data_IF_281953261453
#
_entry.id   IF_281953261453
#
_cell.length_a   1.000
_cell.length_b   1.000
_cell.length_c   1.000
_cell.angle_alpha   90.00
_cell.angle_beta   90.00
_cell.angle_gamma   90.00
#
_symmetry.space_group_name_H-M   'P 1'
#
loop_
_entity.id
_entity.type
_entity.pdbx_description
1 polymer ?
#
# COMPACT_ATOMS: atom_id res chain seq x y z
N UNK A 1 -40.96 -5.88 13.46
CA UNK A 1 -40.85 -5.50 11.85
C UNK A 1 -39.55 -4.47 11.77
N UNK A 2 -38.77 -4.86 10.49
CA UNK A 2 -38.09 -3.83 9.89
C UNK A 2 -38.73 -2.75 8.81
N UNK A 3 -37.82 -1.89 9.18
CA UNK A 3 -38.66 -0.49 8.65
C UNK A 3 -37.66 -0.74 6.91
N UNK A 4 -38.93 0.13 6.50
CA UNK A 4 -38.45 0.31 4.89
C UNK A 4 -37.34 0.28 4.37
N UNK A 5 -35.99 1.49 4.73
CA UNK A 5 -34.95 1.50 5.39
C UNK A 5 -33.92 0.43 5.61
N UNK A 6 -34.19 0.07 6.78
CA UNK A 6 -33.22 -1.37 6.92
C UNK A 6 -33.87 -2.42 5.59
N UNK A 7 -35.18 -2.61 5.23
CA UNK A 7 -35.40 -3.41 4.25
C UNK A 7 -34.28 -3.36 2.51
N UNK A 8 -33.86 -1.56 2.27
CA UNK A 8 -33.93 -1.35 1.45
C UNK A 8 -32.09 -1.72 1.51
N UNK A 9 -31.01 -1.32 2.72
CA UNK A 9 -30.23 -1.69 2.88
C UNK A 9 -29.60 -3.08 2.50
N UNK A 10 -30.75 -3.71 3.43
CA UNK A 10 -30.68 -5.61 3.14
C UNK A 10 -30.56 -5.86 1.62
N UNK A 11 -31.36 -5.05 0.78
CA UNK A 11 -31.40 -5.56 -0.48
C UNK A 11 -30.34 -5.52 -1.55
N UNK A 12 -29.72 -4.27 -1.52
CA UNK A 12 -28.59 -4.05 -2.34
C UNK A 12 -27.28 -4.19 -1.60
N UNK A 13 -27.00 -4.70 -0.23
CA UNK A 13 -25.63 -4.77 0.49
C UNK A 13 -25.22 -6.25 0.37
N UNK A 14 -26.23 -7.14 -0.21
CA UNK A 14 -25.80 -8.49 0.33
C UNK A 14 -24.39 -8.97 -0.87
N UNK A 15 -24.68 -8.41 -2.30
CA UNK A 15 -23.97 -8.75 -3.08
C UNK A 15 -22.52 -7.97 -2.96
N UNK A 16 -22.83 -6.69 -2.56
CA UNK A 16 -21.64 -5.49 -2.27
C UNK A 16 -20.70 -5.98 -1.09
N UNK A 17 -21.44 -6.42 -0.12
CA UNK A 17 -21.30 -7.10 1.58
C UNK A 17 -20.11 -8.62 1.14
N UNK A 18 -20.59 -9.17 0.03
CA UNK A 18 -19.92 -10.40 -0.16
C UNK A 18 -18.34 -10.13 -0.98
N UNK A 19 -19.02 -9.48 -1.94
CA UNK A 19 -17.68 -8.50 -2.45
C UNK A 19 -16.82 -8.20 -1.78
N UNK A 20 -17.15 -7.17 -0.70
CA UNK A 20 -16.07 -6.11 0.23
C UNK A 20 -15.62 -7.42 1.11
N UNK A 21 -16.10 -8.27 1.37
CA UNK A 21 -15.61 -9.39 2.23
C UNK A 21 -14.03 -10.40 1.42
N UNK A 22 -14.84 -10.82 0.26
CA UNK A 22 -13.93 -11.26 -0.54
C UNK A 22 -12.56 -10.35 -0.71
N UNK A 23 -12.80 -9.08 -1.44
CA UNK A 23 -11.46 -8.58 -1.39
C UNK A 23 -10.79 -7.73 0.24
N UNK A 24 -11.87 -7.88 1.20
CA UNK A 24 -10.77 -7.68 1.98
C UNK A 24 -9.83 -8.86 2.92
N UNK A 25 -10.60 -10.72 2.32
CA UNK A 25 -9.95 -11.59 2.62
C UNK A 25 -8.66 -12.07 1.70
N UNK A 26 -8.79 -11.17 0.81
CA UNK A 26 -7.93 -11.87 -0.30
C UNK A 26 -6.46 -10.48 -0.43
N UNK A 27 -6.81 -9.51 0.73
CA UNK A 27 -5.56 -8.30 0.05
C UNK A 27 -5.46 -8.06 2.34
N UNK A 28 -3.96 -8.76 2.36
CA UNK A 28 -3.53 -8.08 3.96
C UNK A 28 -3.64 -7.16 4.05
N UNK A 29 -3.59 -6.07 3.01
CA UNK A 29 -3.30 -4.59 3.30
C UNK A 29 -4.34 -3.88 3.56
N UNK A 30 -5.53 -4.29 2.55
CA UNK A 30 -7.26 -4.08 2.96
C UNK A 30 -7.65 -4.15 4.37
N UNK A 31 -7.23 -5.03 5.52
CA UNK A 31 -7.57 -5.97 6.41
C UNK A 31 -6.89 -4.61 7.43
N UNK A 32 -5.99 -3.75 7.63
CA UNK A 32 -5.73 -3.08 8.41
C UNK A 32 -5.93 -1.42 7.21
N UNK A 33 -5.52 -1.10 6.45
CA UNK A 33 -5.71 -0.03 5.99
C UNK A 33 -6.99 0.91 6.21
N UNK A 34 -7.03 1.44 7.00
CA UNK A 34 -8.18 2.69 7.25
C UNK A 34 -8.71 3.68 5.73
N UNK A 35 -9.67 3.74 5.58
CA UNK A 35 -10.35 4.81 4.16
C UNK A 35 -11.07 5.94 4.52
N UNK A 36 -10.36 6.44 4.27
CA UNK A 36 -11.62 8.02 4.43
C UNK A 36 -12.40 8.40 3.64
N UNK A 37 -13.52 8.59 3.58
CA UNK A 37 -14.70 9.10 2.86
C UNK A 37 -13.92 10.21 2.46
N UNK A 38 -14.19 10.42 0.88
CA UNK A 38 -14.02 11.95 0.49
C UNK A 38 -14.92 12.76 -0.50
N UNK A 39 -15.60 13.90 -0.54
CA UNK A 39 -16.54 13.98 -1.50
C UNK A 39 -16.03 14.90 -2.46
N UNK A 40 -14.94 15.09 -3.08
CA UNK A 40 -14.52 15.82 -3.97
C UNK A 40 -12.84 15.13 -4.55
N UNK A 41 -12.87 15.10 -5.80
CA UNK A 41 -12.01 14.23 -6.87
C UNK A 41 -10.33 14.63 -6.46
N UNK A 42 -9.93 15.68 -5.51
CA UNK A 42 -8.98 15.94 -5.43
C UNK A 42 -8.78 16.71 -4.20
N UNK A 43 -8.09 16.33 -2.94
CA UNK A 43 -7.77 16.18 -1.93
C UNK A 43 -6.43 17.00 -1.91
N UNK A 44 -6.08 18.15 -1.57
CA UNK A 44 -5.17 19.22 -1.12
C UNK A 44 -4.94 18.72 0.50
N UNK A 45 -3.72 18.61 0.91
CA UNK A 45 -3.51 18.48 2.20
C UNK A 45 -1.78 18.92 2.46
N UNK A 46 -1.40 19.65 3.58
CA UNK A 46 0.08 20.20 4.20
C UNK A 46 0.60 19.46 4.83
N UNK A 47 1.85 19.27 4.86
CA UNK A 47 2.90 18.52 5.54
C UNK A 47 3.79 19.68 5.58
N UNK A 48 4.09 19.23 6.82
CA UNK A 48 5.55 20.04 7.84
C UNK A 48 6.49 20.10 6.97
N UNK A 49 7.28 20.63 6.51
CA UNK A 49 8.30 20.31 6.28
C UNK A 49 10.08 20.41 7.33
N UNK A 50 9.36 21.48 8.19
CA UNK A 50 10.64 22.13 8.96
C UNK A 50 9.54 22.13 10.18
N UNK A 51 10.11 22.33 11.06
CA UNK A 51 9.51 23.17 12.78
C UNK A 51 10.34 24.03 12.50
N UNK A 52 9.60 24.85 13.41
CA UNK A 52 10.22 26.12 13.75
C UNK A 52 11.21 26.05 15.36
N UNK A 53 12.20 26.60 15.14
CA UNK A 53 13.65 26.20 15.87
C UNK A 53 13.18 27.43 17.55
N UNK A 54 13.04 26.85 18.58
CA UNK A 54 12.96 27.56 19.95
C UNK A 54 14.73 27.88 19.99
N UNK A 55 15.06 28.56 20.67
CA UNK A 55 16.00 29.13 21.29
C UNK A 55 16.13 29.63 22.43
N UNK A 56 16.94 29.16 23.54
CA UNK A 56 17.54 29.48 24.77
C UNK A 56 18.24 30.94 24.84
N UNK A 57 17.35 31.80 25.51
CA UNK A 57 18.16 33.28 25.83
C UNK A 57 18.82 33.40 27.42
N UNK A 58 19.66 34.21 27.13
CA UNK A 58 19.78 34.86 28.41
C UNK A 58 19.48 36.68 28.69
N UNK A 59 19.47 36.97 29.67
CA UNK A 59 18.74 38.25 30.00
C UNK A 59 20.02 39.03 28.84
N UNK A 60 19.29 40.02 27.68
CA UNK A 60 19.67 40.40 27.07
C UNK A 60 20.13 40.32 25.72
N UNK A 61 19.90 38.85 25.29
CA UNK A 61 20.09 38.13 24.24
C UNK A 61 18.94 39.15 22.99
N UNK A 62 19.16 38.57 21.59
CA UNK A 62 18.24 39.56 20.82
C UNK A 62 17.40 37.79 20.46
N UNK A 63 15.88 38.18 20.23
CA UNK A 63 15.10 36.78 19.70
C UNK A 63 15.26 36.80 17.82
N UNK A 64 15.29 35.83 17.75
CA UNK A 64 15.24 35.83 16.33
C UNK A 64 14.77 34.70 16.05
N UNK A 65 13.20 35.10 15.27
CA UNK A 65 12.00 34.87 14.76
C UNK A 65 12.46 33.82 13.62
N UNK A 66 12.33 32.63 13.91
CA UNK A 66 12.00 31.81 13.02
C UNK A 66 10.18 30.67 12.45
N UNK A 67 10.22 30.78 11.59
CA UNK A 67 8.54 29.74 10.91
C UNK A 67 8.99 28.82 10.53
N UNK A 68 8.02 27.79 10.91
CA UNK A 68 8.26 26.68 10.17
C UNK A 68 7.47 26.47 8.94
N UNK A 69 7.78 25.00 8.01
CA UNK A 69 7.57 25.83 6.38
C UNK A 69 6.75 24.52 6.33
N UNK A 70 5.37 25.19 5.74
CA UNK A 70 4.43 23.90 5.50
C UNK A 70 4.84 24.01 3.29
N UNK A 71 3.67 22.26 3.43
CA UNK A 71 3.95 22.25 1.65
C UNK A 71 2.56 22.12 1.81
N UNK A 72 2.34 21.99 -0.05
CA UNK A 72 1.03 21.88 -0.24
C UNK A 72 0.84 20.72 -0.66
N UNK A 73 0.35 19.75 -0.62
CA UNK A 73 0.42 18.31 -1.48
C UNK A 73 -1.32 17.90 -2.10
N UNK A 74 -0.89 17.57 -3.22
CA UNK A 74 -2.61 17.20 -4.05
C UNK A 74 -2.56 15.75 -3.89
N UNK A 75 -3.33 14.74 -4.06
CA UNK A 75 -3.61 13.06 -4.32
C UNK A 75 -5.11 13.84 -5.03
N UNK A 76 -4.90 12.77 -6.50
CA UNK A 76 -6.14 12.84 -7.02
C UNK A 76 -6.62 11.15 -6.45
N UNK A 77 -8.15 11.20 -6.67
CA UNK A 77 -8.73 9.85 -6.86
C UNK A 77 -8.86 9.04 -8.00
N UNK A 78 -8.57 7.70 -8.17
CA UNK A 78 -8.91 7.26 -9.64
C UNK A 78 -9.92 6.30 -9.48
N UNK A 79 -10.17 5.89 -10.51
CA UNK A 79 -11.87 4.37 -10.45
C UNK A 79 -11.09 3.77 -10.93
N UNK A 80 -11.27 2.57 -10.17
CA UNK A 80 -10.86 1.14 -10.26
C UNK A 80 -12.12 0.70 -10.68
N UNK A 81 -12.78 -0.16 -11.92
CA UNK A 81 -13.42 -0.20 -12.54
C UNK A 81 -13.29 -1.65 -12.69
N UNK A 82 -14.41 -2.89 -12.65
CA UNK A 82 -14.46 -4.21 -12.81
C UNK A 82 -16.04 -4.85 -13.93
N UNK A 83 -15.68 -5.02 -15.02
CA UNK A 83 -17.04 -6.00 -15.78
C UNK A 83 -17.00 -7.42 -15.65
N UNK A 84 -18.19 -7.92 -14.80
CA UNK A 84 -18.24 -9.34 -15.03
C UNK A 84 -19.42 -9.77 -15.77
N UNK A 85 -18.88 -10.60 -17.13
CA UNK A 85 -19.98 -10.19 -18.05
C UNK A 85 -20.68 -12.05 -18.02
N UNK A 86 -21.70 -12.35 -17.48
CA UNK A 86 -22.07 -13.70 -17.67
C UNK A 86 -23.01 -14.20 -19.15
N UNK A 87 -22.71 -15.25 -19.61
CA UNK A 87 -23.51 -15.31 -20.81
C UNK A 87 -24.77 -16.09 -20.27
N UNK A 88 -26.45 -15.71 -20.87
CA UNK A 88 -27.66 -16.24 -20.52
C UNK A 88 -27.65 -17.37 -21.11
N UNK A 89 -27.21 -17.87 -22.14
CA UNK A 89 -27.45 -19.04 -22.22
C UNK A 89 -26.62 -20.19 -21.59
N UNK A 90 -25.46 -20.16 -20.70
CA UNK A 90 -24.90 -20.47 -19.58
C UNK A 90 -26.17 -20.41 -18.64
N UNK A 91 -26.49 -19.74 -18.04
CA UNK A 91 -27.42 -19.68 -17.17
C UNK A 91 -28.64 -20.70 -17.14
N UNK A 92 -28.89 -20.54 -18.33
CA UNK A 92 -30.68 -21.26 -19.26
C UNK A 92 -30.06 -22.90 -18.97
N UNK A 93 -28.76 -23.35 -19.25
CA UNK A 93 -28.46 -24.73 -19.47
C UNK A 93 -28.65 -25.23 -17.99
N UNK A 94 -28.82 -24.28 -16.75
CA UNK A 94 -28.88 -25.00 -15.61
C UNK A 94 -27.60 -26.00 -14.75
N UNK A 95 -26.36 -24.96 -14.61
CA UNK A 95 -24.74 -25.75 -14.40
C UNK A 95 -24.78 -25.96 -12.96
N UNK A 96 -24.50 -27.11 -12.60
CA UNK A 96 -24.31 -27.05 -10.97
C UNK A 96 -24.13 -26.09 -9.90
N UNK A 97 -23.71 -24.74 -10.63
CA UNK A 97 -22.87 -23.91 -9.95
C UNK A 97 -23.48 -22.57 -10.99
N UNK A 98 -23.73 -21.34 -10.09
CA UNK A 98 -24.34 -20.35 -10.44
C UNK A 98 -23.29 -19.52 -10.90
N UNK A 99 -23.12 -19.52 -12.50
CA UNK A 99 -22.00 -18.97 -12.91
C UNK A 99 -21.56 -17.34 -12.84
N UNK A 100 -22.97 -17.04 -12.69
CA UNK A 100 -22.33 -15.43 -12.44
C UNK A 100 -22.14 -15.21 -10.56
N UNK A 101 -22.25 -16.29 -10.20
CA UNK A 101 -21.64 -15.43 -8.69
C UNK A 101 -20.20 -16.36 -8.57
N UNK A 102 -19.67 -16.85 -9.47
CA UNK A 102 -18.18 -17.46 -9.73
C UNK A 102 -17.75 -16.05 -10.65
N UNK A 103 -18.28 -15.61 -11.77
CA UNK A 103 -17.75 -14.19 -12.14
C UNK A 103 -17.42 -13.37 -11.23
N UNK A 104 -18.78 -12.96 -10.17
CA UNK A 104 -18.69 -12.04 -9.23
C UNK A 104 -17.20 -12.06 -8.26
N UNK A 105 -17.38 -13.67 -8.09
CA UNK A 105 -16.02 -13.55 -6.75
C UNK A 105 -14.64 -13.47 -7.24
N UNK A 106 -14.17 -13.89 -8.94
CA UNK A 106 -13.40 -13.63 -9.76
C UNK A 106 -12.68 -12.19 -10.16
N UNK A 107 -14.17 -11.72 -9.91
CA UNK A 107 -13.45 -10.10 -10.17
C UNK A 107 -13.55 -9.13 -8.97
N UNK A 108 -14.22 -9.80 -7.79
CA UNK A 108 -13.95 -9.57 -6.60
C UNK A 108 -12.25 -9.10 -6.55
N UNK A 109 -12.11 -10.99 -6.60
CA UNK A 109 -10.68 -11.28 -5.97
C UNK A 109 -9.53 -9.91 -7.41
N UNK A 110 -9.59 -10.08 -8.16
CA UNK A 110 -9.13 -9.21 -9.28
C UNK A 110 -8.76 -7.28 -8.90
N UNK A 111 -10.05 -7.54 -8.44
CA UNK A 111 -10.05 -5.90 -8.10
C UNK A 111 -8.95 -5.84 -6.75
N UNK A 112 -9.04 -6.58 -5.44
CA UNK A 112 -8.12 -6.99 -4.51
C UNK A 112 -6.91 -6.91 -5.06
N UNK A 113 -6.40 -7.63 -6.05
CA UNK A 113 -4.68 -7.66 -6.79
C UNK A 113 -4.34 -6.39 -7.44
N UNK A 114 -5.62 -5.91 -8.47
CA UNK A 114 -5.01 -4.63 -8.66
C UNK A 114 -5.39 -3.09 -7.66
N UNK A 115 -5.86 -3.43 -6.54
CA UNK A 115 -5.41 -2.12 -5.84
C UNK A 115 -4.41 -2.33 -4.83
N UNK A 116 -3.98 -3.78 -4.47
CA UNK A 116 -2.89 -4.14 -4.30
C UNK A 116 -1.34 -3.51 -4.80
N UNK A 117 -1.74 -3.92 -5.82
CA UNK A 117 -0.04 -3.77 -6.94
C UNK A 117 -0.33 -2.42 -7.21
N UNK A 118 -1.32 -1.62 -7.53
CA UNK A 118 -1.23 0.01 -7.57
C UNK A 118 -0.78 0.80 -5.95
N UNK A 119 -1.00 -0.02 -4.93
CA UNK A 119 -0.95 0.21 -3.62
C UNK A 119 0.81 0.33 -3.33
N UNK A 120 1.09 -0.48 -3.89
CA UNK A 120 2.88 -0.78 -3.57
C UNK A 120 3.47 -0.19 -4.91
N UNK A 121 3.00 -0.17 -5.71
CA UNK A 121 4.11 -0.02 -7.04
C UNK A 121 3.15 1.61 -7.95
N UNK A 122 1.91 1.75 -7.47
CA UNK A 122 1.12 2.62 -8.57
C UNK A 122 1.99 3.87 -9.25
N UNK A 123 2.06 4.12 -10.64
CA UNK A 123 2.45 5.59 -11.10
C UNK A 123 3.79 5.42 -11.02
N UNK A 124 4.85 4.29 -10.77
CA UNK A 124 5.98 3.46 -11.05
C UNK A 124 6.21 3.75 -12.62
N UNK A 125 7.68 3.52 -13.16
CA UNK A 125 8.28 3.39 -14.27
C UNK A 125 7.78 1.74 -14.64
N UNK A 126 7.62 1.27 -13.78
CA UNK A 126 7.43 -0.61 -13.93
C UNK A 126 5.81 -0.55 -14.43
N UNK A 127 4.94 0.38 -14.10
CA UNK A 127 3.24 0.22 -14.12
C UNK A 127 3.16 1.56 -15.06
N UNK A 128 3.68 2.06 -15.37
CA UNK A 128 3.25 3.88 -16.29
C UNK A 128 2.52 3.78 -16.77
N UNK A 129 1.20 3.39 -15.72
CA UNK A 129 -0.16 4.01 -15.65
C UNK A 129 -0.45 5.08 -15.19
N UNK A 130 -0.87 5.70 -16.00
CA UNK A 130 -1.16 7.69 -15.77
C UNK A 130 -2.41 7.74 -14.63
N UNK A 131 -3.48 6.55 -15.12
CA UNK A 131 -4.65 5.70 -15.00
C UNK A 131 -4.64 5.35 -13.09
N UNK A 132 -3.71 5.12 -12.38
CA UNK A 132 -3.37 4.51 -10.92
C UNK A 132 -2.99 5.44 -10.23
N UNK A 133 -3.28 5.65 -8.81
CA UNK A 133 -2.93 6.18 -7.52
C UNK A 133 -1.20 6.09 -7.51
N UNK A 134 -0.87 7.31 -6.77
CA UNK A 134 0.38 6.98 -6.38
C UNK A 134 0.70 5.78 -5.14
N UNK A 135 1.68 4.66 -5.40
CA UNK A 135 1.89 3.67 -4.69
C UNK A 135 2.80 3.98 -3.26
N UNK A 136 3.35 3.35 -2.52
CA UNK A 136 3.70 3.39 -1.81
C UNK A 136 5.38 3.96 -2.09
N UNK A 137 5.88 3.32 -3.31
CA UNK A 137 7.42 3.89 -3.45
C UNK A 137 7.37 5.24 -4.18
N UNK A 138 6.12 5.66 -4.72
CA UNK A 138 5.99 6.94 -5.24
C UNK A 138 6.02 7.78 -3.96
N UNK A 139 4.89 7.79 -3.38
CA UNK A 139 4.83 8.19 -2.48
C UNK A 139 6.57 8.44 -1.39
N UNK A 140 7.03 7.67 -1.41
CA UNK A 140 8.02 7.78 -0.72
C UNK A 140 9.35 8.24 -0.58
N UNK A 141 9.17 8.50 -2.69
CA UNK A 141 10.14 9.49 -3.42
C UNK A 141 9.87 11.36 -3.14
N UNK A 142 8.77 10.49 -3.30
CA UNK A 142 8.17 12.33 -2.90
C UNK A 142 7.96 12.64 -1.43
N UNK A 143 8.39 12.18 -0.25
CA UNK A 143 8.34 12.55 1.16
C UNK A 143 9.12 13.56 0.74
N UNK A 144 10.46 14.03 0.34
CA UNK A 144 10.85 15.33 0.82
C UNK A 144 11.14 16.40 -1.03
N UNK A 145 10.72 15.52 -1.81
CA UNK A 145 10.99 15.93 -2.65
C UNK A 145 9.58 16.06 -4.05
N UNK A 146 9.12 17.03 -3.63
CA UNK A 146 7.65 16.70 -4.42
C UNK A 146 7.45 16.75 -5.83
N UNK A 147 8.38 17.52 -6.36
CA UNK A 147 8.36 17.72 -7.96
C UNK A 147 9.57 16.55 -8.38
N UNK A 148 9.84 15.91 -8.08
CA UNK A 148 10.43 14.41 -8.52
C UNK A 148 9.81 13.79 -9.42
N UNK A 149 10.22 13.00 -10.49
CA UNK A 149 9.35 12.35 -11.62
C UNK A 149 9.82 11.25 -10.94
N UNK A 150 8.86 10.21 -10.80
CA UNK A 150 8.93 8.40 -10.67
C UNK A 150 9.97 8.48 -8.96
N UNK A 151 10.55 7.44 -9.50
CA UNK A 151 11.66 7.08 -8.46
C UNK A 151 12.87 7.62 -7.81
N UNK A 152 12.66 8.70 -8.61
CA UNK A 152 14.50 9.92 -8.37
C UNK A 152 14.91 9.97 -7.26
N UNK A 153 13.92 9.99 -6.50
CA UNK A 153 14.13 10.83 -4.87
C UNK A 153 14.17 9.86 -4.20
N UNK A 154 14.49 8.60 -3.90
CA UNK A 154 14.54 7.11 -3.14
C UNK A 154 15.66 7.28 -2.03
N UNK A 155 16.47 8.29 -2.73
CA UNK A 155 17.52 8.40 -1.32
C UNK A 155 17.68 9.55 -0.82
N UNK A 156 16.35 9.45 0.12
CA UNK A 156 15.75 10.45 1.34
C UNK A 156 15.97 10.05 2.58
N UNK A 157 15.68 10.79 3.56
CA UNK A 157 16.00 10.50 4.94
C UNK A 157 15.35 9.15 5.90
N UNK A 158 13.92 9.16 4.90
CA UNK A 158 13.29 7.77 5.30
C UNK A 158 13.51 6.64 4.36
N UNK A 159 14.33 6.27 3.92
CA UNK A 159 14.96 5.18 2.92
C UNK A 159 16.16 4.80 3.36
N UNK A 160 16.47 3.84 3.73
CA UNK A 160 17.19 2.84 4.10
C UNK A 160 17.87 2.01 3.37
N UNK A 161 18.99 2.27 3.00
CA UNK A 161 19.94 1.69 1.72
C UNK A 161 20.79 0.46 2.48
N UNK A 162 20.60 -0.92 1.97
CA UNK A 162 21.47 -1.86 2.76
C UNK A 162 22.70 -1.65 1.83
N UNK A 163 24.11 -1.44 2.83
CA UNK A 163 24.99 -1.00 2.41
C UNK A 163 25.91 -2.25 2.08
N UNK A 164 25.61 -3.35 2.19
CA UNK A 164 26.63 -4.85 2.19
C UNK A 164 26.79 -4.63 0.49
N UNK A 165 27.83 -4.94 0.40
CA UNK A 165 28.22 -5.80 -1.43
C UNK A 165 26.99 -6.87 -1.74
N UNK A 166 26.58 -7.68 -0.55
CA UNK A 166 25.91 -8.91 -0.93
C UNK A 166 23.96 -8.44 -0.40
N UNK A 167 24.02 -7.31 0.31
CA UNK A 167 22.40 -6.79 0.22
C UNK A 167 21.92 -7.50 1.57
N UNK A 168 23.02 -8.28 2.26
CA UNK A 168 22.17 -9.16 3.46
C UNK A 168 21.50 -8.62 4.61
N UNK A 169 20.33 -8.54 4.53
CA UNK A 169 19.31 -8.55 5.16
C UNK A 169 19.64 -8.68 6.66
N UNK A 170 19.89 -7.86 7.94
CA UNK A 170 20.84 -7.65 9.51
C UNK A 170 19.75 -7.52 10.19
N UNK A 171 19.47 -7.62 11.32
CA UNK A 171 18.62 -7.60 12.20
C UNK A 171 19.09 -5.85 13.04
N UNK A 172 20.21 -5.74 12.72
CA UNK A 172 20.06 -3.96 12.94
C UNK A 172 19.50 -3.06 11.95
N UNK A 173 19.78 -3.77 10.66
CA UNK A 173 18.47 -2.85 9.59
C UNK A 173 17.11 -2.91 9.99
N UNK A 174 16.94 -3.97 10.44
CA UNK A 174 15.59 -3.89 11.11
C UNK A 174 14.88 -2.59 11.83
N UNK A 175 15.79 -2.99 12.98
CA UNK A 175 15.61 -1.91 14.06
C UNK A 175 16.02 -0.64 13.86
N UNK A 176 17.11 0.37 12.73
CA UNK A 176 16.95 1.14 12.11
C UNK A 176 15.79 1.44 11.01
N UNK A 177 15.04 0.61 10.79
CA UNK A 177 13.70 0.86 9.71
C UNK A 177 12.48 1.37 10.89
N UNK A 178 12.50 0.84 11.82
CA UNK A 178 11.67 0.67 12.89
C UNK A 178 11.77 2.09 14.02
N UNK A 179 13.24 2.41 14.12
CA UNK A 179 13.16 3.75 14.41
C UNK A 179 13.14 4.95 13.66
N UNK A 180 13.30 4.75 12.08
CA UNK A 180 12.91 5.91 11.39
C UNK A 180 11.18 6.55 11.55
N UNK A 181 10.81 5.54 11.80
CA UNK A 181 9.04 5.44 12.01
C UNK A 181 8.96 6.32 13.20
N UNK A 182 8.65 7.76 13.24
CA UNK A 182 8.29 8.50 14.33
C UNK A 182 6.86 9.18 14.40
N UNK A 183 6.31 9.56 15.80
CA UNK A 183 6.72 9.58 17.00
C UNK A 183 6.33 7.57 17.22
N UNK A 184 7.23 7.04 18.39
CA UNK A 184 7.38 5.94 18.54
C UNK A 184 6.94 4.37 17.50
N UNK A 185 6.58 3.49 17.60
CA UNK A 185 6.95 2.15 16.80
C UNK A 185 5.62 2.58 15.27
N UNK A 186 5.93 1.98 14.42
CA UNK A 186 5.09 1.23 13.12
C UNK A 186 3.82 0.54 13.89
N UNK A 187 2.77 0.65 12.69
CA UNK A 187 1.57 -0.37 13.05
C UNK A 187 2.18 -1.46 12.62
N UNK A 188 2.22 -1.90 11.17
CA UNK A 188 2.74 -2.75 10.69
C UNK A 188 4.48 -2.80 9.96
N UNK A 189 4.50 -4.12 9.45
CA UNK A 189 5.69 -4.15 8.66
C UNK A 189 5.23 -4.73 6.94
N UNK A 190 5.08 -4.41 5.85
CA UNK A 190 5.13 -5.13 4.81
C UNK A 190 6.01 -5.30 3.70
N UNK A 191 6.05 -6.31 3.21
CA UNK A 191 7.16 -7.24 2.70
C UNK A 191 6.77 -8.46 2.23
N UNK A 192 7.73 -9.09 0.94
CA UNK A 192 7.38 -10.00 0.37
C UNK A 192 7.61 -11.33 1.12
N UNK A 193 7.20 -12.40 0.50
CA UNK A 193 7.42 -13.98 0.95
C UNK A 193 9.10 -13.97 1.26
N UNK A 194 9.93 -13.86 0.54
CA UNK A 194 10.85 -13.96 0.22
C UNK A 194 11.95 -13.63 1.23
N UNK A 195 11.36 -12.01 1.43
CA UNK A 195 11.92 -11.40 2.33
C UNK A 195 11.91 -11.73 4.01
N UNK A 196 10.41 -12.36 4.08
CA UNK A 196 9.94 -12.56 5.54
C UNK A 196 10.71 -14.10 5.84
N UNK A 197 10.82 -14.87 4.87
CA UNK A 197 11.78 -16.10 5.15
C UNK A 197 12.93 -15.90 5.28
N UNK A 198 13.38 -15.10 5.05
CA UNK A 198 14.99 -14.47 5.33
C UNK A 198 14.63 -14.12 6.99
N UNK A 199 14.17 -13.10 6.87
CA UNK A 199 14.04 -12.59 8.21
C UNK A 199 13.65 -13.45 9.11
N UNK A 200 12.81 -14.95 9.20
CA UNK A 200 13.00 -15.88 9.98
C UNK A 200 14.04 -16.74 10.33
N UNK A 201 14.61 -16.86 9.26
CA UNK A 201 15.70 -17.39 9.40
C UNK A 201 16.99 -16.70 9.91
N UNK A 202 17.10 -15.43 9.95
CA UNK A 202 17.60 -14.70 10.92
C UNK A 202 17.64 -14.53 12.41
N UNK A 203 15.98 -14.53 12.84
CA UNK A 203 15.70 -14.93 13.85
C UNK A 203 15.89 -16.13 14.12
N UNK A 204 15.87 -17.30 13.65
CA UNK A 204 16.37 -18.59 13.92
C UNK A 204 17.66 -19.14 14.19
N UNK A 205 18.67 -18.41 13.65
CA UNK A 205 20.41 -18.05 13.94
C UNK A 205 20.77 -17.18 15.07
N UNK A 206 19.93 -16.36 15.48
CA UNK A 206 19.71 -15.78 16.93
C UNK A 206 19.63 -16.14 17.95
N UNK A 207 18.62 -17.42 17.95
CA UNK A 207 18.32 -18.56 18.50
C UNK A 207 16.83 -17.86 19.50
N UNK A 208 16.30 -16.49 18.79
CA UNK A 208 15.09 -16.20 19.10
C UNK A 208 14.12 -16.78 18.13
N UNK A 209 12.83 -17.07 18.87
CA UNK A 209 11.63 -17.47 18.42
C UNK A 209 11.20 -16.88 17.91
N UNK A 210 10.29 -17.36 16.60
CA UNK A 210 9.55 -16.17 15.93
C UNK A 210 8.18 -16.25 16.89
N UNK A 211 8.01 -14.70 17.07
CA UNK A 211 6.83 -14.69 17.38
C UNK A 211 5.66 -13.97 17.23
N UNK A 212 4.39 -14.84 17.45
CA UNK A 212 3.29 -13.96 16.64
C UNK A 212 2.28 -14.17 17.15
N UNK A 213 1.92 -12.46 16.65
CA UNK A 213 0.99 -11.51 17.69
C UNK A 213 -0.46 -12.02 16.83
N UNK A 214 -1.22 -11.96 17.86
CA UNK A 214 -2.58 -11.75 17.68
C UNK A 214 -3.52 -10.25 17.18
N UNK A 215 -3.89 -10.38 16.23
CA UNK A 215 -4.47 -9.35 15.13
C UNK A 215 -5.94 -9.49 15.58
N UNK A 216 -6.13 -8.24 16.93
CA UNK A 216 -7.47 -8.50 17.90
C UNK A 216 -9.08 -8.19 16.66
N UNK A 217 -8.90 -7.49 16.15
CA UNK A 217 -10.36 -7.06 15.26
C UNK A 217 -10.35 -8.53 14.17
N UNK A 218 -9.36 -9.04 13.76
CA UNK A 218 -9.68 -10.36 12.49
C UNK A 218 -9.29 -11.98 13.35
N UNK A 219 -9.27 -11.81 14.44
CA UNK A 219 -8.50 -13.00 15.48
C UNK A 219 -7.64 -14.18 14.48
N UNK A 220 -6.64 -13.42 13.75
CA UNK A 220 -5.58 -13.60 12.81
C UNK A 220 -4.30 -13.76 13.61
N UNK A 221 -3.73 -15.04 13.73
CA UNK A 221 -2.56 -15.14 14.14
C UNK A 221 -1.25 -14.50 13.57
N UNK A 222 -0.37 -13.35 13.01
CA UNK A 222 0.66 -13.07 12.29
C UNK A 222 1.49 -13.02 12.99
N UNK A 223 2.71 -13.24 12.10
CA UNK A 223 4.34 -13.14 12.89
C UNK A 223 4.31 -11.97 13.14
N UNK A 224 5.64 -11.70 14.04
CA UNK A 224 5.90 -10.26 14.64
C UNK A 224 7.32 -9.93 14.57
N UNK A 225 7.94 -9.27 14.47
CA UNK A 225 8.78 -8.56 14.67
C UNK A 225 8.85 -7.48 16.04
N UNK A 226 9.26 -7.53 16.86
CA UNK A 226 9.27 -6.59 17.92
C UNK A 226 7.91 -5.79 18.29
N UNK A 227 7.02 -6.87 18.55
CA UNK A 227 5.79 -6.79 18.71
C UNK A 227 4.83 -5.96 17.74
N UNK A 228 5.37 -5.74 16.26
CA UNK A 228 4.84 -5.14 15.28
C UNK A 228 4.28 -6.42 13.90
N UNK A 229 3.49 -6.42 14.33
CA UNK A 229 2.92 -7.36 12.67
C UNK A 229 3.47 -7.13 11.43
N UNK A 230 3.75 -8.37 10.57
CA UNK A 230 4.20 -8.64 9.43
C UNK A 230 3.62 -8.93 8.99
N UNK A 231 2.84 -8.44 7.51
CA UNK A 231 2.12 -8.38 6.45
C UNK A 231 2.87 -8.87 5.31
N UNK A 232 2.18 -9.77 4.11
CA UNK A 232 2.95 -10.47 3.96
C UNK A 232 2.24 -10.16 1.96
N UNK A 233 2.33 -9.50 1.45
CA UNK A 233 2.37 -9.63 0.25
C UNK A 233 2.78 -9.49 -1.23
N UNK A 234 2.48 -10.82 -2.16
CA UNK A 234 2.77 -11.22 -3.02
C UNK A 234 3.02 -9.61 -4.09
N UNK A 235 2.48 -8.65 -4.24
CA UNK A 235 2.72 -7.21 -5.28
C UNK A 235 4.04 -6.58 -4.64
N UNK A 236 5.08 -7.01 -3.86
CA UNK A 236 5.80 -6.34 -2.83
C UNK A 236 6.86 -7.07 -3.82
N UNK A 237 7.76 -6.15 -4.66
CA UNK A 237 8.75 -6.58 -5.89
C UNK A 237 10.39 -7.44 -5.33
N UNK A 238 10.49 -8.66 -6.25
CA UNK A 238 11.24 -8.98 -5.31
C UNK A 238 12.89 -9.14 -6.28
N UNK A 239 12.41 -8.29 -7.89
CA UNK A 239 13.02 -8.02 -8.44
C UNK A 239 13.73 -6.66 -9.04
N UNK A 240 13.92 -5.97 -8.20
CA UNK A 240 14.34 -4.21 -8.47
C UNK A 240 16.05 -4.91 -8.78
N UNK A 241 16.52 -4.11 -9.73
CA UNK A 241 17.74 -4.02 -9.66
C UNK A 241 17.95 -2.66 -10.14
N UNK A 242 19.40 -2.49 -9.88
CA UNK A 242 19.82 -0.98 -10.37
C UNK A 242 20.41 -1.24 -11.83
N UNK A 243 19.74 -0.08 -12.22
CA UNK A 243 20.01 0.92 -13.41
C UNK A 243 20.25 -0.24 -14.71
N UNK A 244 19.74 -1.53 -14.45
CA UNK A 244 19.97 -2.61 -15.21
C UNK A 244 18.00 -2.28 -16.69
N UNK A 245 18.14 -2.83 -17.93
CA UNK A 245 16.76 -2.46 -18.49
C UNK A 245 15.74 -4.00 -18.20
N UNK A 246 15.90 -3.94 -16.78
CA UNK A 246 14.83 -5.31 -16.75
C UNK A 246 13.80 -4.68 -15.65
N UNK A 247 12.67 -4.91 -15.29
CA UNK A 247 11.00 -4.98 -15.07
C UNK A 247 11.32 -3.64 -14.17
N UNK A 248 12.00 -3.55 -13.00
CA UNK A 248 12.08 -1.98 -12.14
C UNK A 248 13.52 -1.78 -12.11
N UNK A 249 14.09 -0.36 -13.33
CA UNK A 249 14.73 -0.20 -12.79
C UNK A 249 15.04 1.31 -12.07
N UNK A 250 14.88 1.59 -11.14
CA UNK A 250 15.34 2.63 -9.63
C UNK A 250 16.50 3.03 -10.46
N UNK A 251 16.31 4.40 -11.35
CA UNK A 251 17.24 4.84 -11.83
C UNK A 251 18.24 5.78 -11.13
N UNK A 252 17.79 6.15 -10.22
CA UNK A 252 18.72 6.89 -9.01
C UNK A 252 18.64 6.20 -7.47
N UNK A 253 18.94 4.91 -7.43
CA UNK A 253 19.60 3.55 -6.86
C UNK A 253 20.50 4.25 -6.66
N UNK A 254 21.25 4.77 -5.43
CA UNK A 254 22.78 4.87 -5.02
C UNK A 254 23.88 4.16 -5.66
N UNK A 255 24.38 4.18 -6.78
CA UNK A 255 25.01 3.78 -7.54
C UNK A 255 26.46 3.80 -6.60
N UNK A 256 26.36 4.47 -5.86
CA UNK A 256 27.77 4.86 -4.84
C UNK A 256 28.07 3.37 -3.96
N UNK A 257 26.85 2.74 -3.68
CA UNK A 257 26.86 1.44 -2.74
C UNK A 257 27.66 0.59 -3.35
N UNK A 258 28.06 0.25 -4.19
CA UNK A 258 28.97 -0.89 -4.69
C UNK A 258 28.28 -1.72 -5.11
N UNK A 259 27.20 -2.35 -5.91
CA UNK A 259 26.37 -3.36 -6.06
C UNK A 259 26.70 -4.21 -7.48
N UNK A 260 27.34 -4.59 -7.81
CA UNK A 260 27.40 -5.72 -9.34
C UNK A 260 25.80 -5.29 -9.70
N UNK A 261 25.32 -4.97 -10.83
CA UNK A 261 24.55 -4.77 -11.93
C UNK A 261 23.57 -6.32 -12.04
N UNK A 262 22.44 -6.94 -11.49
CA UNK A 262 22.26 -8.32 -11.62
C UNK A 262 21.82 -9.13 -10.91
N UNK A 263 21.74 -8.40 -9.56
CA UNK A 263 21.03 -9.02 -8.25
C UNK A 263 19.47 -8.68 -8.43
N UNK A 264 18.67 -9.49 -8.25
CA UNK A 264 17.20 -9.69 -7.41
C UNK A 264 16.92 -8.82 -6.08
N UNK A 265 16.62 -8.02 -6.29
CA UNK A 265 16.50 -6.93 -4.54
C UNK A 265 14.85 -6.51 -4.40
N UNK A 266 14.56 -6.56 -2.98
CA UNK A 266 12.94 -6.50 -2.50
C UNK A 266 13.42 -5.12 -1.34
N UNK A 267 12.13 -4.66 -1.25
CA UNK A 267 11.83 -3.51 0.06
C UNK A 267 10.85 -4.30 1.15
N UNK A 268 11.31 -3.75 2.18
CA UNK A 268 10.65 -3.66 3.00
C UNK A 268 9.86 -2.26 3.60
N UNK A 269 8.61 -2.02 4.06
CA UNK A 269 8.07 -1.32 4.41
C UNK A 269 7.83 -1.13 5.93
N UNK A 270 7.74 -0.02 6.36
CA UNK A 270 7.46 -0.02 8.18
C UNK A 270 7.01 1.03 7.69
N UNK A 271 5.32 1.21 8.30
CA UNK A 271 4.21 2.49 8.26
C UNK A 271 3.55 1.94 9.56
N UNK A 272 3.03 3.54 9.76
CA UNK A 272 1.97 3.77 10.92
C UNK A 272 0.80 4.06 9.58
N UNK A 273 -0.54 3.35 10.21
CA UNK A 273 -1.48 3.30 9.60
C UNK A 273 -3.08 3.68 10.41
N UNK A 274 -3.16 5.06 10.09
CA UNK A 274 -4.48 5.98 10.80
C UNK A 274 -4.74 6.73 9.89
N UNK A 275 -5.71 7.26 9.86
CA UNK A 275 -6.19 8.83 9.32
C UNK A 275 -5.12 9.86 8.89
N UNK A 276 -4.79 9.93 10.11
CA UNK A 276 -3.42 10.97 9.99
C UNK A 276 -1.87 10.83 9.44
N UNK A 277 -1.70 9.49 9.26
CA UNK A 277 -0.42 8.87 8.73
C UNK A 277 -0.98 8.69 7.38
N UNK A 278 -0.52 7.12 7.29
CA UNK A 278 -1.07 6.29 6.17
C UNK A 278 -1.98 5.78 6.00
N UNK A 279 -3.06 6.12 5.05
CA UNK A 279 -4.78 6.23 4.73
C UNK A 279 -4.70 6.04 3.56
N UNK A 280 -5.64 5.34 3.30
CA UNK A 280 -6.70 5.14 1.87
C UNK A 280 -7.57 6.28 1.78
N UNK A 281 -8.21 6.65 0.45
CA UNK A 281 -8.98 7.53 0.79
C UNK A 281 -10.11 7.11 -0.54
N UNK A 282 -11.50 7.49 -0.34
CA UNK A 282 -12.54 6.71 -1.08
C UNK A 282 -13.24 7.70 -1.24
N UNK A 283 -13.72 7.67 -2.56
CA UNK A 283 -15.11 8.62 -3.18
C UNK A 283 -16.48 8.24 -3.28
N UNK A 284 -17.45 8.20 -2.49
CA UNK A 284 -18.38 7.81 -2.69
C UNK A 284 -18.62 6.09 -2.31
N UNK A 285 -17.20 5.23 -2.05
CA UNK A 285 -17.79 4.15 -1.57
C UNK A 285 -17.54 3.34 -2.86
N UNK A 286 -17.39 1.77 -2.81
CA UNK A 286 -18.01 0.59 -4.26
C UNK A 286 -19.11 0.94 -3.83
N UNK A 287 -19.47 0.89 -5.94
CA UNK A 287 -20.62 0.78 -6.25
C UNK A 287 -21.01 -0.63 -7.17
N UNK A 288 -22.28 -1.13 -6.76
CA UNK A 288 -22.80 -2.38 -8.22
C UNK A 288 -23.56 -2.28 -8.77
N UNK A 289 -23.51 -2.56 -9.99
CA UNK A 289 -24.79 -2.09 -11.14
C UNK A 289 -24.95 -3.35 -11.93
N UNK A 290 -25.91 -3.61 -11.99
CA UNK A 290 -26.30 -5.27 -12.62
C UNK A 290 -26.87 -4.44 -14.11
N UNK A 291 -26.35 -4.78 -15.06
CA UNK A 291 -26.95 -4.71 -16.28
C UNK A 291 -27.49 -6.13 -17.10
N UNK A 292 -29.02 -6.05 -16.80
CA UNK A 292 -29.66 -7.69 -17.76
C UNK A 292 -29.58 -7.29 -19.35
N UNK A 293 -29.73 -6.09 -19.91
CA UNK A 293 -29.85 -5.91 -21.34
C UNK A 293 -28.72 -5.32 -22.12
N UNK A 294 -27.75 -5.89 -22.77
CA UNK A 294 -27.11 -4.78 -23.20
C UNK A 294 -26.56 -4.78 -24.72
N UNK A 295 -26.46 -3.89 -25.66
CA UNK A 295 -26.82 -3.91 -27.02
C UNK A 295 -26.03 -4.56 -27.40
N UNK A 296 -26.12 -5.66 -28.10
CA UNK A 296 -25.50 -5.96 -29.18
C UNK A 296 -24.89 -7.86 -28.64
N UNK A 297 -24.93 -7.63 -26.84
CA UNK A 297 -24.29 -9.05 -26.07
C UNK A 297 -25.67 -9.60 -25.66
N UNK A 298 -25.41 -11.21 -25.52
CA UNK A 298 -26.34 -11.91 -24.80
C UNK A 298 -26.14 -11.96 -23.65
N UNK A 299 -25.87 -10.98 -22.98
CA UNK A 299 -25.17 -11.37 -21.07
C UNK A 299 -25.83 -10.64 -20.26
N UNK A 300 -25.59 -11.05 -18.94
CA UNK A 300 -25.85 -10.12 -17.88
C UNK A 300 -24.21 -9.58 -17.42
N UNK A 301 -24.39 -8.63 -16.86
CA UNK A 301 -23.01 -7.35 -16.55
C UNK A 301 -23.23 -7.45 -15.63
N UNK A 302 -22.44 -7.37 -14.44
CA UNK A 302 -21.99 -7.05 -13.15
C UNK A 302 -21.00 -5.96 -12.96
N UNK A 303 -21.20 -4.70 -12.90
CA UNK A 303 -20.21 -3.78 -13.10
C UNK A 303 -19.85 -2.99 -11.53
N UNK A 304 -18.65 -3.59 -11.37
CA UNK A 304 -18.18 -2.90 -9.97
C UNK A 304 -17.13 -1.39 -10.01
N UNK A 305 -17.40 -0.85 -9.45
CA UNK A 305 -16.45 0.67 -9.60
C UNK A 305 -16.34 1.26 -8.12
N UNK A 306 -15.27 1.41 -8.05
CA UNK A 306 -14.68 1.94 -6.48
C UNK A 306 -13.66 2.85 -6.90
N UNK A 307 -13.73 4.27 -6.53
CA UNK A 307 -13.18 5.54 -6.52
C UNK A 307 -12.17 5.91 -5.25
N UNK A 308 -10.58 5.01 -5.57
CA UNK A 308 -9.92 5.13 -4.15
C UNK A 308 -8.66 5.83 -4.23
N UNK A 309 -8.37 5.84 -3.88
CA UNK A 309 -6.65 6.72 -3.74
C UNK A 309 -5.89 6.32 -2.64
N UNK A 310 -4.59 6.77 -2.51
CA UNK A 310 -3.64 6.32 -1.23
C UNK A 310 -2.94 7.84 -0.81
N UNK A 311 -2.58 8.18 0.40
CA UNK A 311 -1.95 9.16 0.67
C UNK A 311 -1.33 8.88 2.27
N UNK A 312 -0.03 9.66 2.51
CA UNK A 312 0.46 10.12 3.27
C UNK A 312 1.10 11.24 3.83
N UNK A 313 -0.12 11.70 4.77
CA UNK A 313 0.19 13.32 5.56
C UNK A 313 1.46 13.38 6.26
N UNK A 314 2.37 12.71 7.13
CA UNK A 314 3.37 12.64 7.55
C UNK A 314 4.28 11.79 7.57
N UNK A 315 5.82 13.11 6.95
CA UNK A 315 6.87 12.11 6.51
C UNK A 315 7.27 11.18 7.07
N UNK A 316 7.78 11.24 8.56
CA UNK A 316 7.90 10.04 9.75
C UNK A 316 7.08 9.15 9.60
N UNK A 317 5.94 9.00 9.38
CA UNK A 317 5.11 7.29 9.26
C UNK A 317 4.97 7.00 8.49
N UNK A 318 5.69 6.92 7.33
CA UNK A 318 6.56 5.72 6.51
C UNK A 318 7.71 5.59 5.87
N UNK A 319 8.82 4.56 5.97
CA UNK A 319 9.68 4.07 5.99
C UNK A 319 9.93 2.92 4.92
N UNK A 320 11.16 2.88 4.41
CA UNK A 320 11.63 1.89 3.56
C UNK A 320 13.28 1.54 3.69
N UNK A 321 13.28 0.14 4.07
CA UNK A 321 14.58 -0.31 3.79
C UNK A 321 14.63 -0.79 2.39
N UNK A 322 15.86 -0.60 1.85
CA UNK A 322 16.29 -0.87 -0.11
C UNK A 322 17.32 -1.89 0.17
N UNK A 323 17.17 -2.26 -1.15
CA UNK A 323 18.24 -2.96 -1.56
C UNK A 323 18.92 -4.42 -0.85
N UNK A 324 17.87 -5.15 -0.92
CA UNK A 324 17.46 -6.08 -0.10
C UNK A 324 18.06 -7.10 -0.87
N UNK A 325 18.90 -8.10 -0.98
CA UNK A 325 18.87 -9.50 -1.65
C UNK A 325 18.34 -10.52 -0.64
N UNK A 326 16.84 -10.92 -0.85
CA UNK A 326 16.62 -12.08 -0.10
C UNK A 326 17.15 -13.45 0.08
N UNK A 327 18.63 -13.54 -0.97
CA UNK A 327 18.81 -14.91 -1.03
C UNK A 327 20.28 -15.30 -0.45
N UNK A 328 20.97 -14.18 0.03
CA UNK A 328 21.78 -13.39 0.79
C UNK A 328 21.99 -14.09 1.91
#
# INVERSE_FOLDING_TARGET
MLTKVQYEYLKHDLVLAGVWDTIVKESPILQRLPFKSIDNNIIKYNVELTMPTVSWLQPGDQITENTGTFQQRTTNVYTVIGDADTDKSMIAMNPLQNPESIDIEAKAKAMAHTFELAFIMGQTTTTSNSKEFKGLLRILAELESPTTTDLDALNNSQVIVVHASSGALTMPYMDELIDQVRPGKPDMLLMSRRARRKLNALQRASGSAVVMTELKEFGLSVPSYDDIPIFVSDWVPDNIQDGASSVLAIASYDQSVGRASGYDNTVIFAMKVSEEDVTGLQAGGMTHERETFIEGKNVIRNRFSWNVSAMCKKKYSLAALININPDS
#
